data_IF_336796901997
#
_entry.id   IF_336796901997
#
_cell.length_a   1.000
_cell.length_b   1.000
_cell.length_c   1.000
_cell.angle_alpha   90.00
_cell.angle_beta   90.00
_cell.angle_gamma   90.00
#
_symmetry.space_group_name_H-M   'P 1'
#
loop_
_entity.id
_entity.type
_entity.pdbx_description
1 polymer ?
#
# COMPACT_ATOMS: atom_id res chain seq x y z
N UNK A 1 -3.27 9.12 -14.88
CA UNK A 1 -2.45 7.79 -14.94
C UNK A 1 -1.44 7.65 -15.73
N UNK A 2 -1.08 6.98 -16.48
CA UNK A 2 0.46 6.54 -17.16
C UNK A 2 0.25 6.17 -18.43
N UNK A 3 -1.08 5.57 -18.58
CA UNK A 3 -1.81 4.93 -19.81
C UNK A 3 -1.30 5.85 -20.71
N UNK A 4 -1.35 6.85 -21.28
CA UNK A 4 -1.10 7.80 -22.47
C UNK A 4 1.11 7.97 -22.60
N UNK A 5 1.05 7.20 -21.61
CA UNK A 5 3.06 7.45 -22.00
C UNK A 5 2.78 6.21 -22.25
N UNK A 6 2.63 4.83 -21.64
CA UNK A 6 2.14 3.26 -22.56
C UNK A 6 2.09 3.42 -23.16
N UNK A 7 1.11 3.82 -24.24
CA UNK A 7 0.68 4.23 -25.68
C UNK A 7 1.44 4.13 -26.51
N UNK A 8 2.59 5.74 -26.05
CA UNK A 8 3.63 6.23 -26.88
C UNK A 8 4.58 5.25 -26.99
N UNK A 9 4.68 4.79 -26.26
CA UNK A 9 6.11 3.84 -25.71
C UNK A 9 5.85 2.41 -26.68
N UNK A 10 4.38 2.06 -26.47
CA UNK A 10 4.17 0.61 -27.26
C UNK A 10 4.29 0.50 -28.44
N UNK A 11 3.95 2.03 -29.26
CA UNK A 11 3.55 2.37 -30.56
C UNK A 11 4.70 2.66 -31.67
N UNK A 12 6.02 2.57 -30.80
CA UNK A 12 7.70 2.68 -31.42
C UNK A 12 8.33 1.47 -31.38
N UNK A 13 7.89 0.39 -30.58
CA UNK A 13 7.88 -0.97 -30.62
C UNK A 13 7.76 -2.06 -31.71
N UNK A 14 8.37 -2.70 -32.00
CA UNK A 14 8.17 -3.98 -33.12
C UNK A 14 6.55 -4.29 -32.82
N UNK A 15 5.96 -4.46 -34.22
CA UNK A 15 4.63 -5.15 -33.90
C UNK A 15 4.34 -6.58 -33.87
N UNK A 16 5.74 -7.09 -34.07
CA UNK A 16 6.32 -8.52 -33.80
C UNK A 16 6.79 -8.64 -32.60
N UNK A 17 6.22 -9.07 -31.81
CA UNK A 17 6.93 -9.05 -30.07
C UNK A 17 6.39 -9.99 -29.01
N UNK A 18 7.03 -10.48 -28.33
CA UNK A 18 6.31 -10.97 -27.20
C UNK A 18 6.10 -9.94 -26.04
N UNK A 19 4.72 -10.04 -25.41
CA UNK A 19 4.48 -8.94 -24.69
C UNK A 19 4.16 -9.46 -22.97
N UNK A 20 4.50 -9.59 -21.93
CA UNK A 20 4.50 -10.16 -20.53
C UNK A 20 3.85 -8.64 -20.08
N UNK A 21 2.57 -8.97 -19.49
CA UNK A 21 1.97 -7.85 -19.00
C UNK A 21 1.24 -8.28 -17.02
N UNK A 22 2.03 -7.89 -16.62
CA UNK A 22 1.68 -7.88 -15.09
C UNK A 22 0.98 -6.97 -14.46
N UNK A 23 -0.37 -7.62 -13.41
CA UNK A 23 -0.70 -6.55 -12.12
C UNK A 23 -1.28 -7.27 -11.07
N UNK A 24 -1.42 -6.66 -10.38
CA UNK A 24 -2.00 -7.54 -8.81
C UNK A 24 -3.73 -7.32 -8.88
N UNK A 25 -4.63 -6.12 -9.93
CA UNK A 25 -5.36 -6.56 -9.84
C UNK A 25 -6.28 -6.16 -11.27
N UNK A 26 -7.57 -6.85 -11.67
CA UNK A 26 -8.17 -6.92 -13.13
C UNK A 26 -9.32 -5.83 -13.15
N UNK A 27 -9.31 -4.71 -12.63
CA UNK A 27 -10.35 -4.04 -13.06
C UNK A 27 -10.54 -3.90 -14.21
N UNK A 28 -11.54 -3.19 -15.30
CA UNK A 28 -12.21 -3.15 -16.83
C UNK A 28 -11.10 -2.27 -17.25
N UNK A 29 -10.71 -1.18 -16.85
CA UNK A 29 -9.80 -0.13 -17.43
C UNK A 29 -8.03 -1.11 -17.63
N UNK A 30 -8.24 -1.97 -16.81
CA UNK A 30 -6.87 -2.60 -16.78
C UNK A 30 -6.89 -4.14 -17.83
N UNK A 31 -8.24 -4.15 -17.94
CA UNK A 31 -8.41 -5.70 -18.86
C UNK A 31 -8.54 -5.18 -20.31
N UNK A 32 -9.22 -3.80 -20.94
CA UNK A 32 -8.97 -3.24 -21.93
C UNK A 32 -7.59 -3.01 -22.74
N UNK A 33 -6.61 -2.18 -21.95
CA UNK A 33 -5.19 -1.89 -21.61
C UNK A 33 -4.74 -3.40 -22.41
N UNK A 34 -4.90 -4.37 -21.26
CA UNK A 34 -3.81 -5.91 -21.72
C UNK A 34 -4.78 -6.05 -23.39
N UNK A 35 -6.20 -6.22 -23.43
CA UNK A 35 -6.35 -6.67 -24.67
C UNK A 35 -5.79 -5.94 -26.08
N UNK A 36 -5.29 -4.56 -25.44
CA UNK A 36 -4.89 -3.55 -26.62
C UNK A 36 -3.60 -3.94 -26.90
N UNK A 37 -2.42 -4.31 -25.47
CA UNK A 37 -1.00 -4.53 -25.90
C UNK A 37 -0.87 -6.14 -26.08
N UNK A 38 -1.54 -6.85 -25.74
CA UNK A 38 -1.22 -8.12 -25.55
C UNK A 38 -1.61 -8.87 -27.29
N UNK A 39 -1.30 -9.86 -27.28
CA UNK A 39 -1.92 -10.63 -29.09
C UNK A 39 -2.24 -12.19 -28.28
N UNK A 40 -3.42 -12.73 -28.25
CA UNK A 40 -3.83 -14.05 -28.21
C UNK A 40 -2.97 -13.99 -26.73
N UNK A 41 -3.24 -13.62 -25.26
CA UNK A 41 -2.58 -13.66 -24.14
C UNK A 41 -3.01 -14.84 -23.58
N UNK A 42 -2.68 -15.72 -22.73
CA UNK A 42 -2.25 -16.59 -21.81
C UNK A 42 -2.63 -16.35 -20.65
N UNK A 43 -3.63 -15.91 -19.73
CA UNK A 43 -3.81 -15.44 -18.44
C UNK A 43 -3.54 -16.49 -17.43
N UNK A 44 -3.16 -16.50 -16.39
CA UNK A 44 -2.47 -16.41 -15.19
C UNK A 44 -2.85 -16.27 -14.04
N UNK A 45 -3.50 -16.64 -13.22
CA UNK A 45 -3.88 -15.75 -11.99
C UNK A 45 -3.60 -16.46 -10.90
N UNK A 46 -3.41 -16.07 -10.12
CA UNK A 46 -2.97 -16.84 -8.19
C UNK A 46 -3.82 -15.70 -7.53
N UNK A 47 -4.70 -16.75 -6.90
CA UNK A 47 -5.70 -16.49 -5.66
C UNK A 47 -6.85 -15.47 -6.49
N UNK A 48 -7.69 -14.91 -5.50
CA UNK A 48 -8.85 -14.05 -6.00
C UNK A 48 -8.21 -12.49 -6.77
N UNK A 49 -8.24 -12.40 -7.86
CA UNK A 49 -8.07 -10.54 -8.66
C UNK A 49 -9.06 -9.72 -9.09
N UNK A 50 -10.25 -10.48 -9.08
CA UNK A 50 -11.49 -9.59 -9.40
C UNK A 50 -12.63 -9.42 -7.90
N UNK A 51 -11.87 -9.27 -6.55
CA UNK A 51 -12.24 -9.07 -5.78
C UNK A 51 -11.18 -8.13 -4.63
N UNK A 52 -11.33 -6.73 -4.32
CA UNK A 52 -10.68 -6.64 -3.33
C UNK A 52 -10.84 -7.22 -2.09
N UNK A 53 -10.50 -8.06 -1.47
CA UNK A 53 -10.79 -8.95 -0.10
C UNK A 53 -9.97 -8.58 0.24
N UNK A 54 -10.04 -7.96 1.57
CA UNK A 54 -9.04 -7.96 2.75
C UNK A 54 -8.67 -9.34 3.30
N UNK A 55 -7.38 -9.33 3.66
CA UNK A 55 -7.07 -10.77 3.89
C UNK A 55 -7.63 -11.35 5.11
N UNK A 56 -8.73 -12.49 4.94
CA UNK A 56 -9.36 -13.23 6.04
C UNK A 56 -8.40 -13.51 7.30
N UNK A 57 -7.06 -13.77 7.25
CA UNK A 57 -6.30 -14.08 8.10
C UNK A 57 -5.84 -12.81 9.16
N UNK A 58 -6.29 -11.77 8.48
CA UNK A 58 -6.23 -10.38 9.35
C UNK A 58 -7.70 -9.89 10.44
N UNK A 59 -7.55 -9.85 11.34
CA UNK A 59 -8.27 -9.72 12.07
C UNK A 59 -8.08 -8.09 12.53
N UNK A 60 -9.55 -7.43 11.95
CA UNK A 60 -9.55 -6.19 11.79
C UNK A 60 -10.66 -5.55 12.85
N UNK A 61 -9.94 -4.20 13.36
CA UNK A 61 -10.26 -3.68 14.68
C UNK A 61 -10.94 -2.00 14.33
N UNK A 62 -11.72 -1.30 14.53
CA UNK A 62 -12.28 0.04 14.19
C UNK A 62 -12.44 0.14 15.51
N UNK A 63 -12.04 1.70 15.60
CA UNK A 63 -12.39 2.19 17.06
C UNK A 63 -12.77 3.65 16.55
N UNK A 64 -14.04 4.30 15.94
CA UNK A 64 -14.74 5.10 15.81
C UNK A 64 -14.32 6.35 16.99
N UNK A 65 -13.27 7.45 17.15
CA UNK A 65 -13.19 8.52 17.99
C UNK A 65 -13.21 10.27 17.83
N UNK A 66 -13.57 10.82 18.21
CA UNK A 66 -14.47 12.00 17.96
C UNK A 66 -13.27 13.01 18.51
N UNK A 67 -12.20 12.88 18.74
CA UNK A 67 -10.83 14.00 18.78
C UNK A 67 -9.54 13.18 18.80
N UNK A 68 -8.68 13.81 18.87
CA UNK A 68 -7.52 13.57 18.70
C UNK A 68 -6.68 13.04 20.43
N UNK A 69 -7.23 13.57 21.18
CA UNK A 69 -6.70 12.83 23.12
C UNK A 69 -7.20 11.41 22.73
N UNK A 70 -8.76 10.96 22.39
CA UNK A 70 -9.26 9.82 22.49
C UNK A 70 -8.33 8.91 21.68
N UNK A 71 -7.98 9.43 20.32
CA UNK A 71 -7.25 8.79 19.79
C UNK A 71 -5.68 8.30 20.24
N UNK A 72 -4.82 8.98 20.90
CA UNK A 72 -4.24 8.85 21.56
C UNK A 72 -4.02 7.80 23.18
N UNK A 73 -5.39 7.83 23.00
CA UNK A 73 -5.90 7.38 25.12
C UNK A 73 -5.91 5.70 24.31
N UNK A 74 -6.16 5.53 23.04
CA UNK A 74 -6.50 4.03 22.66
C UNK A 74 -5.54 3.55 21.76
N UNK A 75 -4.50 4.37 21.23
CA UNK A 75 -3.55 3.99 20.48
C UNK A 75 -2.02 3.53 21.95
N UNK A 76 -2.52 4.16 23.34
CA UNK A 76 -1.52 3.16 24.25
C UNK A 76 -2.12 2.28 24.71
N UNK A 77 -3.55 2.07 24.95
CA UNK A 77 -3.91 1.21 25.16
C UNK A 77 -3.63 -0.62 24.66
N UNK A 78 -3.38 -0.28 23.22
CA UNK A 78 -2.99 -0.79 22.48
C UNK A 78 -1.79 -1.15 22.76
N UNK A 79 -0.57 -0.26 22.86
CA UNK A 79 1.12 -0.79 23.26
C UNK A 79 0.47 -1.41 24.37
N UNK A 80 -0.17 -1.00 25.45
CA UNK A 80 -0.49 -1.51 27.14
C UNK A 80 -0.76 -3.39 26.58
N UNK A 81 -1.52 -3.63 25.04
CA UNK A 81 -1.63 -5.42 24.68
C UNK A 81 -0.59 -5.89 24.32
N UNK A 82 0.03 -5.10 23.91
CA UNK A 82 1.26 -5.86 22.92
C UNK A 82 2.31 -6.62 24.27
N UNK A 83 3.21 -7.83 23.74
CA UNK A 83 3.66 -8.33 24.39
C UNK A 83 5.32 -8.09 24.01
N UNK A 84 6.30 -8.12 24.82
CA UNK A 84 7.75 -7.37 25.01
C UNK A 84 8.05 -7.76 23.78
N UNK A 85 8.81 -6.83 22.71
CA UNK A 85 9.48 -7.26 21.24
C UNK A 85 8.62 -7.52 20.24
N UNK A 86 7.19 -7.29 20.61
CA UNK A 86 6.50 -6.96 19.01
C UNK A 86 6.83 -5.26 18.37
N UNK A 87 6.68 -6.22 16.90
CA UNK A 87 6.92 -5.17 16.24
C UNK A 87 5.65 -4.62 15.67
N UNK A 88 5.58 -3.20 15.36
CA UNK A 88 4.58 -2.57 15.05
C UNK A 88 4.68 -1.02 14.36
N UNK A 89 3.61 -1.11 12.88
CA UNK A 89 3.63 -0.41 11.68
C UNK A 89 2.53 0.66 12.25
N UNK A 90 2.69 1.68 12.18
CA UNK A 90 1.60 2.65 12.44
C UNK A 90 1.97 3.83 10.94
N UNK A 91 0.60 3.81 10.22
CA UNK A 91 0.25 4.69 9.31
C UNK A 91 -0.61 5.98 9.87
N UNK A 92 -0.11 7.37 8.91
CA UNK A 92 -0.22 8.27 9.02
C UNK A 92 -0.92 9.10 8.17
N UNK A 93 -1.74 9.68 7.82
CA UNK A 93 -1.82 10.82 6.59
C UNK A 93 -1.37 11.61 6.17
N UNK A 94 -0.11 12.17 6.76
CA UNK A 94 0.85 13.01 6.11
C UNK A 94 2.29 12.77 6.95
N UNK A 95 2.84 12.90 6.34
CA UNK A 95 4.67 13.09 6.85
C UNK A 95 4.79 13.90 8.17
N UNK A 96 4.23 15.33 7.97
CA UNK A 96 4.16 16.46 9.24
C UNK A 96 3.79 14.97 10.15
N UNK A 97 2.11 14.63 10.43
CA UNK A 97 2.36 13.52 11.50
C UNK A 97 2.79 12.44 11.89
N UNK A 98 3.44 11.79 10.77
CA UNK A 98 4.59 10.54 11.07
C UNK A 98 5.41 11.49 11.96
N UNK A 99 6.26 12.39 11.63
CA UNK A 99 7.42 12.80 12.26
C UNK A 99 6.85 13.27 13.71
N UNK A 100 5.57 13.87 14.04
CA UNK A 100 4.99 14.59 15.10
C UNK A 100 4.88 13.49 16.15
N UNK A 101 3.89 11.95 15.34
CA UNK A 101 3.95 11.08 16.34
C UNK A 101 5.34 10.22 17.07
N UNK A 102 6.16 10.49 15.91
CA UNK A 102 7.27 9.71 16.05
C UNK A 102 8.10 10.29 17.17
N UNK A 103 7.97 11.54 17.12
CA UNK A 103 8.67 12.53 18.27
C UNK A 103 8.13 12.63 19.78
N UNK A 104 6.72 12.00 19.39
CA UNK A 104 5.92 11.68 20.74
C UNK A 104 6.45 10.64 21.66
N UNK A 105 6.15 9.14 20.63
CA UNK A 105 6.59 7.98 20.90
C UNK A 105 7.94 7.51 21.11
N UNK A 106 9.06 7.90 20.61
CA UNK A 106 10.32 8.41 20.94
C UNK A 106 11.21 8.40 22.42
N UNK A 107 9.82 8.95 23.01
CA UNK A 107 10.54 9.39 24.83
C UNK A 107 9.97 8.08 25.56
N UNK A 108 9.15 7.39 24.83
CA UNK A 108 8.05 6.53 25.97
C UNK A 108 8.62 4.83 24.87
N UNK A 109 9.00 4.93 23.81
CA UNK A 109 9.51 3.62 22.87
C UNK A 109 10.31 3.46 22.07
N UNK A 110 11.15 2.88 21.71
CA UNK A 110 11.85 3.27 20.42
C UNK A 110 11.32 3.00 19.39
N UNK A 111 11.52 4.11 18.49
CA UNK A 111 10.35 3.98 16.93
C UNK A 111 11.60 4.68 16.42
N UNK A 112 11.29 4.21 14.83
CA UNK A 112 11.76 5.12 13.71
C UNK A 112 10.21 5.50 12.73
N UNK A 113 11.04 6.71 11.96
CA UNK A 113 10.16 7.44 11.61
C UNK A 113 10.32 7.39 10.08
N UNK A 114 9.62 6.96 8.62
CA UNK A 114 9.13 6.78 7.96
C UNK A 114 8.61 7.22 6.71
N UNK A 115 8.90 7.92 5.63
CA UNK A 115 7.98 9.00 5.05
C UNK A 115 8.73 9.29 3.50
N UNK A 116 8.61 9.60 2.43
CA UNK A 116 9.80 10.23 1.27
C UNK A 116 10.44 11.38 1.63
N UNK A 117 10.40 12.04 2.19
CA UNK A 117 11.29 13.30 3.01
C UNK A 117 12.53 12.95 3.90
N UNK A 118 12.64 11.61 4.48
CA UNK A 118 13.63 11.17 4.89
C UNK A 118 14.81 10.75 3.93
N UNK A 119 16.13 11.09 4.39
CA UNK A 119 16.85 10.73 3.74
C UNK A 119 17.58 9.30 3.44
N UNK A 120 17.15 8.74 2.71
CA UNK A 120 16.79 6.93 2.83
C UNK A 120 18.29 6.46 2.43
N UNK A 121 19.35 7.33 3.05
CA UNK A 121 20.96 6.32 2.74
C UNK A 121 21.00 5.64 4.10
N UNK A 122 20.35 5.86 5.07
CA UNK A 122 20.33 4.73 6.31
C UNK A 122 19.62 3.67 5.76
#
# INVERSE_FOLDING_TARGET
>A
GFEPQIRKIVAVVPPTRQTLFYTATWPRQVRALAYEFLRNPVQVEVGDVNSLNANKDITQIVHIVDNQQQKQQILNQIFGTLEAGSRVIIFTSTKRMCDQLGMQLMRVIGCGVIHGDKDQRE
#
